data_IF_175991535651
#
_entry.id   IF_175991535651
#
_cell.length_a   1.000
_cell.length_b   1.000
_cell.length_c   1.000
_cell.angle_alpha   90.00
_cell.angle_beta   90.00
_cell.angle_gamma   90.00
#
_symmetry.space_group_name_H-M   'P 1'
#
loop_
_entity.id
_entity.type
_entity.pdbx_description
1 polymer ?
#
# COMPACT_ATOMS: atom_id res chain seq x y z
N UNK A 1 9.27 -72.05 131.17
CA UNK A 1 9.59 -73.53 130.34
C UNK A 1 8.55 -73.72 129.15
N UNK A 2 9.22 -73.99 128.01
CA UNK A 2 10.07 -74.32 127.44
C UNK A 2 10.12 -73.95 125.97
N UNK A 3 10.68 -72.94 125.16
CA UNK A 3 11.38 -73.30 124.02
C UNK A 3 10.59 -73.87 123.10
N UNK A 4 10.05 -73.36 121.60
CA UNK A 4 11.52 -72.57 120.95
C UNK A 4 11.34 -73.67 119.44
N UNK A 5 11.70 -72.41 118.19
CA UNK A 5 12.21 -73.04 117.10
C UNK A 5 10.92 -73.54 116.00
N UNK A 6 10.73 -73.21 114.86
CA UNK A 6 11.49 -72.57 113.77
C UNK A 6 10.26 -72.74 112.51
N UNK A 7 9.17 -71.68 112.06
CA UNK A 7 9.74 -69.98 111.47
C UNK A 7 10.97 -70.45 110.20
N UNK A 8 10.33 -71.15 109.37
CA UNK A 8 10.66 -70.43 107.49
C UNK A 8 10.53 -71.45 106.48
N UNK A 9 8.98 -71.47 106.05
CA UNK A 9 8.66 -72.19 105.08
C UNK A 9 7.59 -71.39 103.81
N UNK A 10 6.94 -70.34 104.53
CA UNK A 10 5.47 -69.51 104.40
C UNK A 10 5.44 -68.11 104.09
N UNK A 11 6.66 -67.65 102.90
CA UNK A 11 6.65 -66.83 102.44
C UNK A 11 7.24 -66.85 101.10
N UNK A 12 7.31 -67.90 100.13
CA UNK A 12 7.55 -67.98 98.82
C UNK A 12 6.59 -68.48 97.63
N UNK A 13 5.33 -68.49 98.19
CA UNK A 13 4.29 -68.94 97.41
C UNK A 13 3.04 -67.91 97.28
N UNK A 14 3.08 -66.95 97.88
CA UNK A 14 2.29 -65.95 97.41
C UNK A 14 2.25 -64.44 96.13
N UNK A 15 3.60 -64.96 95.84
CA UNK A 15 3.88 -63.88 94.49
C UNK A 15 3.70 -64.50 92.95
N UNK A 16 3.24 -65.30 92.58
CA UNK A 16 2.77 -66.11 91.51
C UNK A 16 1.28 -65.93 91.05
N UNK A 17 0.97 -66.13 91.77
CA UNK A 17 -1.03 -66.10 91.58
C UNK A 17 -1.85 -64.53 91.19
N UNK A 18 -1.21 -63.59 91.90
CA UNK A 18 -1.78 -62.29 91.13
C UNK A 18 -1.32 -61.91 89.86
N UNK A 19 -0.21 -62.57 89.15
CA UNK A 19 -0.06 -62.08 87.60
C UNK A 19 -0.60 -63.04 86.76
N UNK A 20 -1.07 -63.84 86.97
CA UNK A 20 -2.16 -64.97 85.98
C UNK A 20 -3.32 -64.50 85.91
N UNK A 21 -4.51 -63.71 86.83
CA UNK A 21 -5.78 -63.49 86.87
C UNK A 21 -5.60 -62.06 85.92
N UNK A 22 -4.75 -61.49 85.81
CA UNK A 22 -4.82 -60.05 85.36
C UNK A 22 -4.85 -59.92 83.52
N UNK A 23 -3.94 -61.35 83.11
CA UNK A 23 -4.04 -61.68 81.60
C UNK A 23 -5.38 -61.86 81.21
N UNK A 24 -6.35 -62.56 82.04
CA UNK A 24 -7.02 -63.30 81.29
C UNK A 24 -8.35 -62.14 81.51
N UNK A 25 -8.19 -61.32 81.89
CA UNK A 25 -9.44 -60.21 82.16
C UNK A 25 -10.00 -59.42 80.37
N UNK A 26 -8.19 -59.63 79.91
CA UNK A 26 -8.29 -58.49 79.44
C UNK A 26 -8.94 -59.02 77.50
N UNK A 27 -8.88 -60.50 77.55
CA UNK A 27 -9.35 -60.82 76.25
C UNK A 27 -10.69 -61.25 75.69
N UNK A 28 -11.45 -60.57 76.44
CA UNK A 28 -12.82 -60.82 76.20
C UNK A 28 -13.71 -59.21 75.70
N UNK A 29 -12.94 -58.13 76.23
CA UNK A 29 -13.66 -56.77 75.87
C UNK A 29 -12.98 -56.65 74.34
N UNK A 30 -11.99 -57.20 73.21
CA UNK A 30 -11.77 -56.47 72.66
C UNK A 30 -12.79 -57.18 71.03
N UNK A 31 -13.66 -58.08 71.83
CA UNK A 31 -13.96 -58.71 70.46
C UNK A 31 -15.28 -58.34 69.45
N UNK A 32 -15.73 -57.04 70.13
CA UNK A 32 -16.59 -56.31 69.59
C UNK A 32 -16.44 -54.55 69.01
N UNK A 33 -15.13 -54.06 69.77
CA UNK A 33 -14.96 -53.12 69.50
C UNK A 33 -14.02 -53.28 67.95
N UNK A 34 -13.04 -54.04 67.79
CA UNK A 34 -12.55 -54.63 66.76
C UNK A 34 -12.84 -55.01 65.33
N UNK A 35 -13.61 -54.98 65.56
CA UNK A 35 -14.61 -55.74 64.47
C UNK A 35 -15.18 -54.18 63.82
N UNK A 36 -15.64 -53.28 65.10
CA UNK A 36 -15.89 -51.71 64.20
C UNK A 36 -15.06 -51.21 63.83
N UNK A 37 -14.00 -51.43 63.89
CA UNK A 37 -12.58 -50.53 63.66
C UNK A 37 -12.14 -51.11 62.43
N UNK A 38 -12.40 -52.42 62.38
CA UNK A 38 -11.87 -53.11 61.02
C UNK A 38 -13.02 -52.42 59.80
N UNK A 39 -14.51 -52.57 59.96
CA UNK A 39 -15.30 -52.34 58.96
C UNK A 39 -15.16 -50.51 58.89
N UNK A 40 -14.87 -49.68 59.75
CA UNK A 40 -14.42 -48.49 59.66
C UNK A 40 -13.84 -48.34 58.75
N UNK A 41 -11.93 -49.04 59.22
CA UNK A 41 -11.29 -48.61 58.06
C UNK A 41 -11.21 -49.41 56.87
N UNK A 42 -11.90 -50.71 56.87
CA UNK A 42 -12.59 -50.99 55.35
C UNK A 42 -13.53 -49.77 54.52
N UNK A 43 -14.38 -49.42 55.19
CA UNK A 43 -14.88 -48.58 54.64
C UNK A 43 -13.97 -47.30 54.22
N UNK A 44 -13.13 -46.62 54.88
CA UNK A 44 -12.47 -45.75 54.88
C UNK A 44 -11.51 -46.11 53.66
N UNK A 45 -10.98 -47.16 53.44
CA UNK A 45 -10.13 -48.09 52.31
C UNK A 45 -10.92 -47.51 51.10
N UNK A 46 -12.48 -48.28 51.30
CA UNK A 46 -13.71 -48.17 49.90
C UNK A 46 -13.58 -46.87 49.16
N UNK A 47 -13.80 -45.66 50.63
CA UNK A 47 -13.97 -44.20 50.50
C UNK A 47 -12.68 -43.48 49.61
N UNK A 48 -11.61 -44.17 50.01
CA UNK A 48 -10.55 -43.50 49.36
C UNK A 48 -10.37 -44.58 47.95
N UNK A 49 -10.36 -45.19 47.87
CA UNK A 49 -10.39 -45.67 46.59
C UNK A 49 -11.52 -45.88 45.68
N UNK A 50 -12.82 -45.40 45.92
CA UNK A 50 -13.79 -44.89 44.91
C UNK A 50 -13.65 -43.21 44.84
N UNK A 51 -12.92 -42.30 46.00
CA UNK A 51 -12.12 -41.43 45.72
C UNK A 51 -10.93 -41.04 44.42
N UNK A 52 -9.86 -42.46 44.53
CA UNK A 52 -8.97 -42.16 44.24
C UNK A 52 -9.08 -42.36 42.55
N UNK A 53 -10.33 -43.17 42.39
CA UNK A 53 -10.95 -43.35 41.20
C UNK A 53 -11.84 -42.47 40.45
N UNK A 54 -12.39 -41.22 41.26
CA UNK A 54 -12.57 -40.20 40.54
C UNK A 54 -11.48 -38.68 40.41
N UNK A 55 -10.93 -38.82 41.78
CA UNK A 55 -9.93 -37.62 41.68
C UNK A 55 -9.03 -37.78 40.45
N UNK A 56 -9.22 -36.69 39.41
CA UNK A 56 -8.05 -36.91 38.06
C UNK A 56 -7.28 -35.31 38.32
N UNK A 57 -5.70 -36.47 38.32
CA UNK A 57 -4.60 -35.14 38.39
C UNK A 57 -4.51 -34.63 36.91
N UNK A 58 -3.50 -33.79 36.67
CA UNK A 58 -3.47 -33.40 35.29
C UNK A 58 -2.17 -33.74 35.43
N UNK A 59 -1.47 -34.60 34.19
CA UNK A 59 -0.45 -35.35 33.38
C UNK A 59 0.51 -33.72 32.66
N UNK A 60 1.47 -33.19 33.45
CA UNK A 60 2.02 -31.94 32.34
C UNK A 60 3.29 -32.61 31.77
N UNK A 61 3.70 -31.99 30.87
CA UNK A 61 5.01 -31.84 30.22
C UNK A 61 5.67 -30.96 30.53
N UNK A 62 6.49 -30.84 31.16
CA UNK A 62 7.81 -28.94 31.46
C UNK A 62 8.74 -28.53 30.24
N UNK A 63 8.27 -27.61 29.97
CA UNK A 63 9.14 -27.06 29.50
C UNK A 63 10.18 -25.67 29.10
N UNK A 64 11.18 -25.33 29.18
CA UNK A 64 11.80 -23.85 29.26
C UNK A 64 11.21 -23.10 28.00
N UNK A 65 10.47 -21.99 28.48
CA UNK A 65 10.38 -21.05 26.89
C UNK A 65 11.10 -20.12 26.88
N UNK A 66 11.39 -19.68 26.16
CA UNK A 66 11.77 -17.97 25.79
C UNK A 66 10.37 -17.31 24.99
N UNK A 67 10.11 -16.35 25.16
CA UNK A 67 9.70 -15.03 24.92
C UNK A 67 10.28 -14.57 23.45
N UNK A 68 9.28 -14.75 22.16
CA UNK A 68 9.66 -14.32 20.67
C UNK A 68 8.43 -13.39 20.89
N UNK A 69 8.90 -12.54 19.37
CA UNK A 69 8.00 -11.81 19.16
C UNK A 69 7.01 -12.57 18.02
N UNK A 70 5.84 -12.21 18.39
CA UNK A 70 4.39 -13.03 17.55
C UNK A 70 4.89 -13.02 15.95
N UNK A 71 5.48 -11.70 15.62
CA UNK A 71 6.00 -11.11 14.28
C UNK A 71 7.52 -11.28 14.61
N UNK A 72 7.93 -11.13 13.31
CA UNK A 72 9.30 -11.12 12.87
C UNK A 72 9.47 -9.89 12.94
N UNK A 73 10.63 -9.21 13.12
CA UNK A 73 11.38 -8.05 13.35
C UNK A 73 11.23 -7.58 12.18
N UNK A 74 10.59 -6.15 11.91
CA UNK A 74 10.47 -5.36 11.08
C UNK A 74 11.56 -4.80 10.74
N UNK A 75 12.54 -4.69 9.35
CA UNK A 75 13.17 -4.25 8.96
C UNK A 75 12.72 -2.94 7.75
N UNK A 76 12.87 -1.92 8.56
CA UNK A 76 13.07 -0.56 7.89
C UNK A 76 14.26 0.06 7.23
N UNK A 77 13.73 -0.05 5.60
CA UNK A 77 14.59 0.66 4.83
C UNK A 77 14.64 2.07 4.22
N UNK A 78 15.38 2.33 3.96
CA UNK A 78 15.55 3.56 3.20
C UNK A 78 14.97 3.53 1.50
N UNK A 79 14.14 3.85 0.77
CA UNK A 79 13.71 3.44 -0.83
C UNK A 79 14.96 4.20 -1.70
N UNK A 80 14.53 5.47 -1.71
CA UNK A 80 15.64 6.34 -2.52
C UNK A 80 16.94 6.64 -2.12
N UNK A 81 17.48 6.37 -0.55
CA UNK A 81 18.56 7.21 0.14
C UNK A 81 18.81 8.46 0.54
N UNK A 82 19.76 9.34 1.03
CA UNK A 82 19.95 10.33 1.30
C UNK A 82 20.40 10.79 2.29
N UNK A 83 20.63 11.97 2.82
CA UNK A 83 21.35 12.46 4.23
C UNK A 83 20.56 12.85 5.13
N UNK A 84 20.63 11.96 6.11
CA UNK A 84 19.87 12.03 7.54
C UNK A 84 20.24 13.37 8.24
N UNK A 85 18.67 14.10 8.02
CA UNK A 85 18.69 15.45 9.04
C UNK A 85 18.46 15.51 10.35
N UNK A 86 17.57 14.58 10.99
CA UNK A 86 17.51 14.68 11.92
C UNK A 86 16.95 12.46 12.48
N UNK A 87 17.40 12.19 13.80
CA UNK A 87 17.02 10.83 13.98
C UNK A 87 15.58 11.75 15.21
N UNK A 88 14.95 10.88 15.21
CA UNK A 88 13.93 10.98 16.12
C UNK A 88 13.78 10.40 16.91
N UNK A 89 13.89 8.99 17.38
CA UNK A 89 14.10 7.63 17.40
C UNK A 89 15.38 7.22 18.48
N UNK A 90 15.46 6.39 19.71
CA UNK A 90 16.13 5.74 20.04
C UNK A 90 15.89 4.38 20.35
N UNK A 91 17.34 3.61 19.91
CA UNK A 91 16.96 1.80 20.78
C UNK A 91 16.48 1.98 21.80
N UNK A 92 15.03 0.83 22.24
CA UNK A 92 14.59 1.03 23.52
C UNK A 92 13.13 1.50 23.66
N UNK A 93 12.99 2.69 22.17
CA UNK A 93 11.71 3.52 22.53
C UNK A 93 10.84 2.69 21.97
N UNK A 94 9.53 3.06 22.68
CA UNK A 94 8.32 2.31 21.92
C UNK A 94 7.41 3.58 20.89
N UNK A 95 7.36 2.94 19.78
CA UNK A 95 6.91 3.77 18.36
C UNK A 95 5.67 3.13 18.16
N UNK A 96 4.47 4.03 17.51
CA UNK A 96 3.18 4.15 17.26
C UNK A 96 3.25 3.81 15.53
N UNK A 97 2.35 3.68 15.15
CA UNK A 97 1.91 3.52 13.29
C UNK A 97 2.20 4.62 13.00
N UNK A 98 3.07 5.34 12.12
CA UNK A 98 2.77 6.38 11.58
C UNK A 98 3.96 7.37 12.10
N UNK A 99 4.49 7.38 13.28
CA UNK A 99 5.53 7.77 13.82
C UNK A 99 6.68 7.98 13.11
N UNK A 100 7.17 9.36 12.87
CA UNK A 100 8.48 9.53 12.10
C UNK A 100 9.88 9.08 13.30
N UNK A 101 10.37 8.00 12.33
CA UNK A 101 11.44 7.79 13.41
C UNK A 101 12.63 8.56 12.43
N UNK A 102 12.95 8.73 11.57
CA UNK A 102 14.03 9.48 11.13
C UNK A 102 13.69 10.65 10.01
N UNK A 103 14.11 11.79 9.74
CA UNK A 103 14.22 12.34 8.44
C UNK A 103 15.05 12.24 7.59
N UNK A 104 15.28 12.44 6.24
CA UNK A 104 16.10 12.50 5.13
C UNK A 104 16.01 13.89 5.04
N UNK A 105 17.17 14.31 4.53
CA UNK A 105 16.97 15.62 4.30
C UNK A 105 16.35 16.10 2.68
N UNK A 106 15.28 16.48 2.41
CA UNK A 106 14.10 16.26 1.71
C UNK A 106 14.38 17.61 0.34
N UNK A 107 15.52 18.58 1.06
CA UNK A 107 15.79 19.95 0.10
C UNK A 107 15.83 19.50 -1.68
N UNK A 108 16.62 18.44 -1.40
CA UNK A 108 16.72 17.89 -3.20
C UNK A 108 15.59 17.71 -4.09
N UNK A 109 14.65 16.43 -3.35
CA UNK A 109 13.60 16.35 -3.92
C UNK A 109 12.27 17.13 -3.91
N UNK A 110 12.54 18.09 -2.81
CA UNK A 110 11.44 19.58 -2.64
C UNK A 110 12.02 20.44 -4.07
N UNK A 111 13.25 20.21 -4.11
CA UNK A 111 13.50 21.39 -5.24
C UNK A 111 12.84 20.66 -6.68
N UNK A 112 13.12 19.51 -6.88
CA UNK A 112 12.66 18.64 -8.34
C UNK A 112 10.95 18.93 -8.59
N UNK A 113 10.51 18.89 -7.38
CA UNK A 113 8.94 19.13 -7.32
C UNK A 113 8.56 20.46 -7.42
N UNK A 114 9.02 21.38 -7.35
CA UNK A 114 9.09 22.47 -7.44
C UNK A 114 9.10 23.05 -8.83
N UNK A 115 10.31 22.62 -9.55
CA UNK A 115 10.80 22.81 -10.41
C UNK A 115 9.66 21.89 -11.62
N UNK A 116 9.40 20.88 -11.31
CA UNK A 116 8.26 20.22 -12.13
C UNK A 116 6.71 20.99 -12.02
N UNK A 117 6.46 21.49 -10.59
CA UNK A 117 4.76 21.86 -11.03
C UNK A 117 4.94 23.29 -11.67
N UNK A 118 6.25 24.56 -11.33
CA UNK A 118 6.78 25.42 -12.24
C UNK A 118 6.21 25.32 -13.55
N UNK A 119 7.23 24.32 -14.14
CA UNK A 119 6.72 23.92 -15.61
C UNK A 119 5.52 23.49 -15.74
N UNK A 120 4.79 22.87 -14.62
CA UNK A 120 3.40 22.43 -14.77
C UNK A 120 2.60 23.56 -14.95
N UNK A 121 2.64 24.60 -14.40
CA UNK A 121 1.86 25.92 -14.01
C UNK A 121 2.19 26.40 -15.73
N UNK A 122 3.84 27.10 -16.32
CA UNK A 122 3.91 27.12 -16.98
C UNK A 122 3.20 26.77 -18.33
N UNK A 123 3.15 25.73 -18.83
CA UNK A 123 2.56 24.95 -20.07
C UNK A 123 0.93 24.48 -19.48
N UNK A 124 0.51 24.97 -18.48
CA UNK A 124 -0.90 25.02 -18.28
C UNK A 124 -1.57 26.18 -18.56
N UNK A 125 -1.14 27.40 -18.70
CA UNK A 125 -1.33 28.37 -18.81
C UNK A 125 -1.17 28.65 -20.27
N UNK A 126 0.00 28.14 -20.97
CA UNK A 126 0.50 28.12 -22.45
C UNK A 126 -0.29 27.56 -22.71
N UNK A 127 -0.97 26.28 -22.86
CA UNK A 127 -1.97 25.35 -22.99
C UNK A 127 -3.69 26.51 -23.31
N UNK A 128 -3.74 26.97 -22.41
CA UNK A 128 -5.26 27.77 -22.27
C UNK A 128 -5.30 28.20 -23.10
N UNK A 129 -4.01 29.10 -23.65
CA UNK A 129 -3.79 30.22 -24.87
C UNK A 129 -3.80 29.47 -25.58
N UNK A 130 -3.08 28.89 -26.55
CA UNK A 130 -3.35 27.76 -27.34
C UNK A 130 -4.62 27.20 -27.79
N UNK A 131 -5.36 26.60 -26.58
CA UNK A 131 -6.54 26.40 -26.46
C UNK A 131 -7.73 27.39 -27.20
N UNK A 132 -7.46 28.83 -26.72
CA UNK A 132 -8.07 29.87 -27.37
C UNK A 132 -7.79 30.44 -28.45
N UNK A 133 -6.54 30.32 -29.00
CA UNK A 133 -6.41 30.23 -30.52
C UNK A 133 -6.98 29.08 -31.38
N UNK A 134 -6.90 27.99 -30.78
CA UNK A 134 -7.34 26.94 -31.78
C UNK A 134 -8.86 27.21 -32.04
N UNK A 135 -9.86 27.48 -31.02
CA UNK A 135 -10.39 27.59 -31.04
C UNK A 135 -11.03 29.37 -31.70
N UNK A 136 -10.70 29.93 -31.42
CA UNK A 136 -11.12 31.31 -31.56
C UNK A 136 -11.43 32.11 -30.57
N UNK A 137 -11.82 31.21 -29.44
CA UNK A 137 -12.53 32.04 -27.86
C UNK A 137 -11.36 33.05 -27.56
N UNK A 138 -11.45 33.88 -26.71
CA UNK A 138 -11.24 34.40 -25.48
C UNK A 138 -10.42 33.69 -24.93
N UNK A 139 -9.07 33.97 -24.59
CA UNK A 139 -7.97 33.80 -23.42
C UNK A 139 -8.56 33.31 -21.91
N UNK A 140 -9.05 32.76 -21.54
CA UNK A 140 -9.20 32.36 -20.07
C UNK A 140 -8.29 31.73 -19.36
N UNK A 141 -7.84 32.49 -17.94
CA UNK A 141 -6.80 31.84 -17.59
C UNK A 141 -7.24 30.62 -16.83
N UNK A 142 -6.39 30.39 -16.48
CA UNK A 142 -6.74 28.76 -15.64
C UNK A 142 -6.87 29.38 -14.44
N UNK A 143 -7.67 29.06 -13.13
CA UNK A 143 -8.24 29.51 -11.66
C UNK A 143 -6.93 29.06 -10.91
N UNK A 144 -5.77 28.17 -11.38
CA UNK A 144 -5.27 27.61 -10.33
C UNK A 144 -3.69 27.99 -10.92
N UNK A 145 -3.60 28.68 -11.35
CA UNK A 145 -2.36 29.42 -12.11
C UNK A 145 -2.44 30.57 -11.95
N UNK A 146 -4.19 31.03 -11.86
CA UNK A 146 -3.89 32.76 -11.24
C UNK A 146 -3.79 33.00 -9.49
N UNK A 147 -4.12 31.79 -9.22
CA UNK A 147 -3.92 32.14 -7.26
C UNK A 147 -1.99 31.57 -7.56
N UNK A 148 -1.37 31.14 -8.00
CA UNK A 148 -0.35 30.94 -7.56
C UNK A 148 0.67 31.72 -8.47
N UNK A 149 0.98 31.94 -9.61
CA UNK A 149 1.45 32.59 -10.69
C UNK A 149 0.82 33.12 -11.72
N UNK A 150 0.64 34.51 -10.95
CA UNK A 150 -0.03 35.95 -12.04
C UNK A 150 0.42 36.33 -12.80
N UNK A 151 2.27 36.19 -12.59
CA UNK A 151 2.74 37.11 -13.50
C UNK A 151 2.95 35.82 -14.95
N UNK A 152 2.82 34.65 -15.13
CA UNK A 152 2.62 33.92 -16.28
C UNK A 152 1.19 33.97 -17.00
N UNK A 153 0.47 34.41 -16.17
CA UNK A 153 -1.29 34.59 -16.68
C UNK A 153 -1.28 35.13 -17.62
N UNK A 154 -0.08 36.95 -17.38
CA UNK A 154 -0.26 37.89 -17.44
C UNK A 154 0.84 37.91 -18.93
N UNK A 155 1.98 37.37 -18.66
CA UNK A 155 2.86 36.97 -19.77
C UNK A 155 1.82 35.90 -21.46
N UNK A 156 1.42 35.37 -20.79
CA UNK A 156 0.63 34.10 -21.97
C UNK A 156 -0.72 35.21 -22.54
N UNK A 157 -0.95 35.94 -21.66
CA UNK A 157 -2.20 37.17 -22.19
C UNK A 157 -1.74 37.80 -23.08
N UNK A 158 -0.34 38.75 -23.14
CA UNK A 158 0.53 39.30 -24.34
C UNK A 158 0.56 39.00 -25.56
N UNK A 159 0.93 37.31 -25.08
CA UNK A 159 1.42 36.79 -26.41
C UNK A 159 0.27 36.08 -26.76
N UNK A 160 -1.03 35.80 -25.98
CA UNK A 160 -2.21 35.83 -27.26
C UNK A 160 -3.03 37.05 -27.92
N UNK A 161 -2.42 38.58 -27.05
CA UNK A 161 -2.81 39.35 -28.05
C UNK A 161 -2.35 39.59 -29.49
N UNK A 162 -0.74 39.54 -28.89
CA UNK A 162 0.34 39.59 -30.12
C UNK A 162 -0.28 38.67 -31.50
N UNK A 163 -0.68 37.18 -31.28
CA UNK A 163 -0.67 36.10 -32.28
C UNK A 163 -2.37 36.40 -32.56
N UNK A 164 -3.26 37.05 -32.14
CA UNK A 164 -4.58 37.30 -32.36
C UNK A 164 -4.29 38.28 -33.56
N UNK A 165 -3.42 39.92 -33.24
CA UNK A 165 -2.97 40.66 -33.72
C UNK A 165 -2.52 40.29 -35.15
N UNK A 166 -1.34 39.37 -35.13
CA UNK A 166 -0.79 38.56 -36.88
C UNK A 166 -2.12 38.21 -37.58
N UNK A 167 -2.84 37.14 -36.36
CA UNK A 167 -4.03 36.81 -36.95
C UNK A 167 -4.63 37.15 -37.97
N UNK A 168 -5.23 38.61 -37.08
CA UNK A 168 -6.11 39.76 -38.31
C UNK A 168 -5.51 40.13 -39.09
N UNK A 169 -4.14 40.69 -39.00
CA UNK A 169 -3.39 41.44 -39.85
C UNK A 169 -3.05 40.09 -40.88
N UNK A 170 -2.60 39.12 -41.08
CA UNK A 170 -2.71 38.68 -42.14
C UNK A 170 -4.47 37.81 -43.07
N UNK A 171 -5.46 37.67 -42.03
CA UNK A 171 -7.02 38.11 -42.86
C UNK A 171 -7.01 39.04 -43.26
N UNK A 172 -6.83 40.22 -43.25
CA UNK A 172 -7.14 41.61 -43.69
C UNK A 172 -5.88 41.54 -45.24
N UNK A 173 -5.15 41.50 -44.96
CA UNK A 173 -4.33 41.22 -46.00
C UNK A 173 -4.69 40.23 -47.24
N UNK A 174 -4.88 38.88 -46.66
CA UNK A 174 -5.86 38.54 -47.94
C UNK A 174 -7.18 38.93 -48.44
N UNK A 175 -7.77 39.78 -47.60
CA UNK A 175 -9.17 40.43 -48.14
C UNK A 175 -8.98 41.54 -48.83
N UNK A 176 -7.48 42.38 -48.53
CA UNK A 176 -7.37 43.60 -49.36
C UNK A 176 -6.98 42.60 -50.96
N UNK A 177 -6.88 41.66 -50.65
CA UNK A 177 -5.75 41.16 -52.12
C UNK A 177 -7.34 40.86 -52.96
N UNK A 178 -8.22 39.94 -52.05
CA UNK A 178 -9.59 39.70 -52.66
C UNK A 178 -10.51 41.22 -53.44
N UNK A 179 -10.43 41.82 -52.62
CA UNK A 179 -10.94 43.72 -52.60
C UNK A 179 -10.35 44.01 -54.06
N UNK A 180 -9.04 43.67 -53.98
CA UNK A 180 -8.62 44.27 -55.51
C UNK A 180 -8.90 43.82 -56.70
N UNK A 181 -8.90 42.03 -56.66
CA UNK A 181 -9.45 41.52 -57.60
C UNK A 181 -11.21 41.62 -57.69
N UNK A 182 -11.81 42.01 -56.86
CA UNK A 182 -12.77 42.53 -57.06
C UNK A 182 -13.32 44.30 -57.81
N UNK A 183 -12.11 44.78 -57.68
CA UNK A 183 -12.10 46.08 -58.41
C UNK A 183 -11.72 45.48 -59.56
N UNK A 184 -10.47 44.66 -60.38
CA UNK A 184 -10.32 44.30 -61.20
C UNK A 184 -11.59 43.52 -62.33
N UNK A 185 -12.31 42.82 -61.50
CA UNK A 185 -13.81 42.57 -62.37
C UNK A 185 -14.42 43.36 -62.74
N UNK A 186 -14.49 44.52 -61.75
CA UNK A 186 -15.31 45.53 -62.19
C UNK A 186 -14.80 46.69 -62.72
N UNK A 187 -13.78 46.76 -63.78
CA UNK A 187 -12.94 47.22 -64.53
C UNK A 187 -13.33 46.70 -65.89
N UNK A 188 -12.88 45.17 -65.85
CA UNK A 188 -13.09 43.88 -66.90
C UNK A 188 -14.53 43.92 -67.25
N UNK A 189 -14.97 43.81 -66.40
CA UNK A 189 -17.15 44.05 -66.94
C UNK A 189 -17.02 45.34 -67.39
N UNK A 190 -17.12 46.58 -67.39
CA UNK A 190 -17.28 47.46 -67.82
C UNK A 190 -16.47 47.51 -69.30
N UNK A 191 -15.45 47.26 -69.36
CA UNK A 191 -14.72 46.67 -70.66
C UNK A 191 -14.96 45.82 -71.34
N UNK A 192 -15.82 44.57 -71.18
CA UNK A 192 -16.57 43.66 -71.86
C UNK A 192 -18.04 44.08 -71.94
N UNK A 193 -19.05 44.76 -71.18
CA UNK A 193 -19.89 45.44 -71.79
C UNK A 193 -19.89 46.54 -72.85
N UNK A 194 -18.80 47.28 -72.67
CA UNK A 194 -18.75 48.57 -73.97
C UNK A 194 -18.07 47.98 -75.53
N UNK A 195 -17.37 46.81 -75.37
CA UNK A 195 -16.98 45.77 -76.47
C UNK A 195 -18.26 45.13 -77.06
N UNK A 196 -19.09 44.58 -76.29
CA UNK A 196 -20.22 43.85 -76.58
C UNK A 196 -21.38 44.93 -77.29
N UNK A 197 -21.30 46.11 -77.05
CA UNK A 197 -22.17 47.30 -77.30
C UNK A 197 -21.75 47.25 -78.52
N UNK A 198 -20.38 47.48 -78.46
CA UNK A 198 -20.06 48.30 -80.15
C UNK A 198 -20.09 46.94 -80.99
N UNK A 199 -19.85 45.47 -80.75
CA UNK A 199 -19.93 44.13 -81.61
C UNK A 199 -21.50 44.55 -82.08
N UNK A 200 -22.40 44.51 -80.73
CA UNK A 200 -23.68 44.71 -81.23
C UNK A 200 -24.40 45.96 -82.11
N UNK A 201 -24.08 46.57 -81.88
CA UNK A 201 -24.24 48.05 -82.80
C UNK A 201 -23.80 48.20 -84.15
N UNK A 202 -22.62 47.65 -84.49
CA UNK A 202 -21.74 47.34 -85.24
C UNK A 202 -22.21 46.30 -86.58
N UNK A 203 -22.43 45.04 -85.61
CA UNK A 203 -23.18 44.05 -85.85
C UNK A 203 -24.82 44.29 -87.27
N UNK A 204 -26.11 45.43 -85.95
CA UNK A 204 -26.87 45.80 -86.87
C UNK A 204 -26.69 46.53 -87.67
N UNK A 205 -25.48 47.45 -87.94
CA UNK A 205 -25.49 47.99 -88.92
C UNK A 205 -25.03 47.33 -90.10
N UNK A 206 -24.26 46.41 -89.85
CA UNK A 206 -23.89 45.17 -91.03
C UNK A 206 -24.87 44.61 -91.59
N UNK A 207 -26.26 44.11 -90.55
CA UNK A 207 -27.44 43.49 -91.32
C UNK A 207 -28.39 44.29 -92.36
N UNK A 208 -28.26 45.69 -91.65
CA UNK A 208 -28.85 46.91 -92.59
C UNK A 208 -28.00 46.97 -93.87
N UNK A 209 -26.77 47.22 -93.50
CA UNK A 209 -26.23 47.70 -95.06
C UNK A 209 -26.17 46.36 -96.26
N UNK A 210 -25.90 45.34 -95.76
CA UNK A 210 -25.45 44.30 -96.88
C UNK A 210 -26.72 44.22 -97.42
N UNK A 211 -27.97 44.76 -97.61
CA UNK A 211 -29.45 44.67 -98.57
C UNK A 211 -28.83 45.27 -99.45
N UNK A 212 -28.67 46.54 -99.24
CA UNK A 212 -27.80 47.82 -100.09
C UNK A 212 -26.80 47.53 -101.06
N UNK A 213 -26.53 46.17 -100.77
CA UNK A 213 -25.48 46.33 -101.89
C UNK A 213 -25.98 46.08 -103.07
N UNK A 214 -26.88 45.44 -103.01
CA UNK A 214 -27.86 44.64 -104.15
C UNK A 214 -28.39 45.84 -105.04
N UNK A 215 -28.93 46.96 -104.40
CA UNK A 215 -29.41 47.72 -105.27
C UNK A 215 -28.17 48.93 -105.84
N UNK A 216 -27.14 48.44 -105.24
CA UNK A 216 -25.86 49.17 -105.58
C UNK A 216 -25.99 51.17 -104.70
N UNK A 217 -26.47 51.18 -103.98
CA UNK A 217 -26.70 51.98 -103.21
C UNK A 217 -25.11 52.32 -101.92
N UNK A 218 -24.42 50.95 -101.97
CA UNK A 218 -23.04 51.25 -101.28
C UNK A 218 -22.01 50.20 -101.91
N UNK A 219 -20.68 50.72 -101.38
CA UNK A 219 -19.41 49.85 -102.33
C UNK A 219 -19.35 48.88 -101.82
N UNK A 220 -18.86 47.93 -102.03
CA UNK A 220 -18.32 46.27 -101.53
C UNK A 220 -17.39 46.42 -100.53
N UNK A 221 -16.30 47.73 -100.89
CA UNK A 221 -15.11 48.06 -100.14
C UNK A 221 -15.41 48.36 -98.68
N UNK A 222 -16.97 48.91 -98.37
CA UNK A 222 -17.45 49.74 -97.41
C UNK A 222 -17.95 48.54 -96.81
N UNK A 223 -18.77 47.67 -97.29
CA UNK A 223 -19.07 45.96 -96.75
C UNK A 223 -18.05 45.70 -96.08
N UNK A 224 -16.97 45.32 -96.54
CA UNK A 224 -16.02 44.65 -96.66
C UNK A 224 -15.08 45.16 -95.37
N UNK A 225 -14.98 46.15 -95.00
CA UNK A 225 -14.77 47.29 -93.75
C UNK A 225 -15.16 47.16 -92.43
N UNK A 226 -16.43 47.14 -93.23
CA UNK A 226 -17.51 46.84 -91.85
C UNK A 226 -17.65 45.20 -91.19
N UNK A 227 -17.32 44.40 -91.87
CA UNK A 227 -17.23 42.78 -91.77
C UNK A 227 -16.14 43.09 -90.89
N UNK A 228 -15.08 43.64 -91.48
CA UNK A 228 -13.87 43.67 -90.20
C UNK A 228 -14.12 44.25 -89.04
N UNK A 229 -14.74 45.27 -88.92
CA UNK A 229 -14.83 46.27 -87.76
C UNK A 229 -16.09 45.57 -86.63
N UNK A 230 -17.08 44.40 -87.48
CA UNK A 230 -17.67 43.18 -86.02
C UNK A 230 -16.74 42.46 -86.23
N UNK A 231 -15.75 42.19 -86.99
CA UNK A 231 -15.06 40.86 -86.26
C UNK A 231 -13.77 41.42 -85.48
N UNK A 232 -13.81 43.01 -85.43
CA UNK A 232 -12.59 43.47 -84.08
C UNK A 232 -13.58 43.42 -83.38
N UNK A 233 -14.24 44.79 -83.10
CA UNK A 233 -15.19 44.52 -81.86
C UNK A 233 -15.66 43.03 -81.01
N UNK A 234 -16.51 42.42 -81.93
CA UNK A 234 -17.10 40.58 -81.58
C UNK A 234 -15.94 40.14 -81.11
N UNK A 235 -14.80 40.40 -81.70
CA UNK A 235 -13.15 39.55 -80.92
C UNK A 235 -12.82 39.74 -79.51
N UNK A 236 -12.68 41.42 -79.75
CA UNK A 236 -12.64 42.00 -78.18
C UNK A 236 -13.33 41.58 -77.12
N UNK A 237 -14.79 41.91 -77.60
CA UNK A 237 -15.97 41.04 -76.94
C UNK A 237 -15.44 40.02 -76.42
N UNK A 238 -15.66 38.63 -76.77
CA UNK A 238 -15.12 37.35 -76.48
C UNK A 238 -13.73 37.57 -75.75
N UNK A 239 -12.40 38.21 -76.04
CA UNK A 239 -11.57 38.23 -75.40
C UNK A 239 -11.88 38.93 -73.91
N UNK A 240 -12.88 40.01 -73.18
CA UNK A 240 -12.78 40.49 -72.62
C UNK A 240 -13.70 39.60 -72.03
N UNK A 241 -14.50 38.77 -72.54
CA UNK A 241 -14.94 37.43 -71.89
C UNK A 241 -14.75 36.57 -70.93
N UNK A 242 -13.80 36.28 -71.94
CA UNK A 242 -12.37 35.38 -71.36
C UNK A 242 -11.65 35.67 -70.26
N UNK A 243 -10.99 36.76 -70.14
CA UNK A 243 -10.69 37.70 -69.05
C UNK A 243 -11.88 37.93 -67.79
N UNK A 244 -13.03 38.09 -68.31
CA UNK A 244 -13.91 37.91 -66.89
C UNK A 244 -13.65 36.61 -66.33
N UNK A 245 -13.51 35.54 -66.53
CA UNK A 245 -13.93 33.72 -66.40
C UNK A 245 -11.98 34.02 -65.89
N UNK A 246 -10.98 34.38 -66.04
CA UNK A 246 -10.20 34.15 -65.38
C UNK A 246 -9.55 34.97 -64.13
N UNK A 247 -10.61 36.28 -63.89
CA UNK A 247 -10.87 37.30 -63.00
C UNK A 247 -11.51 36.61 -62.02
N UNK A 248 -12.93 35.93 -62.03
CA UNK A 248 -13.46 35.03 -61.35
C UNK A 248 -13.29 33.82 -60.85
N UNK A 249 -12.39 33.31 -61.79
CA UNK A 249 -11.13 32.58 -60.75
C UNK A 249 -10.33 32.80 -60.00
N UNK A 250 -10.04 33.56 -60.47
CA UNK A 250 -8.51 34.21 -59.40
C UNK A 250 -9.20 35.35 -57.53
N UNK A 251 -10.80 35.38 -58.18
CA UNK A 251 -11.38 36.05 -56.97
C UNK A 251 -11.42 34.26 -56.16
N UNK A 252 -11.95 33.54 -56.80
CA UNK A 252 -12.15 32.19 -56.02
C UNK A 252 -11.12 31.73 -55.14
N UNK A 253 -9.61 31.66 -55.75
CA UNK A 253 -8.50 31.75 -55.40
C UNK A 253 -7.78 32.51 -54.08
N UNK A 254 -8.41 34.04 -54.40
CA UNK A 254 -8.41 35.26 -53.15
C UNK A 254 -9.27 34.54 -51.80
N UNK A 255 -10.46 33.78 -51.61
CA UNK A 255 -11.02 33.80 -51.01
C UNK A 255 -10.93 32.19 -50.48
N UNK A 256 -10.39 31.60 -51.42
CA UNK A 256 -9.61 30.32 -50.15
C UNK A 256 -8.66 30.85 -49.50
N UNK A 257 -7.79 31.72 -50.36
CA UNK A 257 -6.21 32.04 -49.04
C UNK A 257 -6.78 32.78 -48.21
N UNK A 258 -8.20 33.60 -48.30
CA UNK A 258 -8.38 34.04 -46.14
C UNK A 258 -8.45 32.84 -45.35
N UNK A 259 -9.38 32.22 -46.18
CA UNK A 259 -9.72 30.77 -45.40
C UNK A 259 -7.91 29.85 -44.85
N UNK A 260 -7.20 29.85 -45.82
CA UNK A 260 -6.36 29.47 -45.37
C UNK A 260 -5.35 29.92 -44.36
N UNK A 261 -5.44 31.25 -44.61
CA UNK A 261 -4.62 32.31 -43.74
C UNK A 261 -5.30 32.09 -42.32
N UNK A 262 -6.15 32.22 -41.70
CA UNK A 262 -7.03 31.43 -40.51
C UNK A 262 -6.43 30.31 -39.90
N UNK A 263 -6.81 28.96 -40.92
CA UNK A 263 -6.51 27.51 -40.97
C UNK A 263 -5.21 27.52 -40.66
N UNK A 264 -3.89 27.93 -41.28
CA UNK A 264 -2.50 27.99 -40.65
C UNK A 264 -2.63 28.31 -39.32
N UNK A 265 -2.93 29.64 -38.95
CA UNK A 265 -2.89 29.89 -37.03
C UNK A 265 -3.38 28.74 -36.45
N UNK A 266 -4.35 28.30 -36.56
CA UNK A 266 -5.20 27.89 -35.70
C UNK A 266 -4.78 26.69 -35.84
N UNK A 267 -4.38 25.74 -37.05
CA UNK A 267 -3.86 24.59 -37.07
C UNK A 267 -2.21 24.24 -36.73
N UNK A 268 -1.50 25.04 -36.67
CA UNK A 268 0.00 25.38 -35.86
C UNK A 268 -0.30 25.93 -34.32
N UNK A 269 -1.23 26.19 -33.70
CA UNK A 269 -1.94 26.19 -32.44
C UNK A 269 -2.21 24.71 -32.19
N UNK A 270 -3.00 23.95 -32.44
CA UNK A 270 -3.23 22.81 -32.58
C UNK A 270 -2.50 21.74 -32.46
N UNK A 271 -1.34 21.54 -33.22
CA UNK A 271 -0.11 21.06 -33.16
C UNK A 271 0.47 20.94 -31.93
N UNK A 272 0.82 22.72 -31.47
CA UNK A 272 1.75 22.97 -29.85
C UNK A 272 0.93 22.67 -29.46
N UNK A 273 -0.77 22.54 -29.46
CA UNK A 273 -1.36 21.83 -28.05
C UNK A 273 -1.60 20.65 -28.00
N UNK A 274 -1.28 20.00 -28.69
CA UNK A 274 -1.17 18.33 -28.72
C UNK A 274 0.37 18.30 -27.79
N UNK A 275 0.96 18.85 -28.33
CA UNK A 275 2.87 18.45 -27.94
C UNK A 275 2.51 18.80 -26.27
N UNK A 276 1.91 20.30 -25.58
CA UNK A 276 2.16 20.64 -24.71
C UNK A 276 1.09 19.73 -24.15
N UNK A 277 0.18 18.84 -24.30
CA UNK A 277 -0.97 18.66 -23.59
C UNK A 277 -0.24 17.22 -23.27
N UNK A 278 0.62 16.19 -24.06
CA UNK A 278 1.38 15.20 -23.89
C UNK A 278 2.49 15.84 -22.70
N UNK A 279 2.77 16.62 -23.13
CA UNK A 279 4.03 17.18 -21.94
C UNK A 279 2.98 16.99 -20.49
N UNK A 280 1.92 17.79 -20.63
CA UNK A 280 1.76 17.84 -19.55
C UNK A 280 0.85 16.63 -18.20
N UNK A 281 0.72 15.90 -19.30
CA UNK A 281 0.20 14.44 -18.55
C UNK A 281 1.44 14.08 -18.10
N UNK A 282 2.75 13.50 -18.85
CA UNK A 282 3.75 13.40 -18.26
C UNK A 282 4.45 13.97 -16.80
N UNK A 283 3.71 15.52 -16.99
CA UNK A 283 4.28 16.09 -15.91
C UNK A 283 3.71 15.86 -14.41
N UNK A 284 2.60 15.62 -14.75
CA UNK A 284 1.68 15.46 -13.79
C UNK A 284 1.88 14.00 -13.33
N UNK A 285 1.92 13.08 -13.62
CA UNK A 285 2.58 11.83 -13.46
C UNK A 285 3.50 11.80 -13.24
N UNK A 286 5.00 12.76 -12.90
CA UNK A 286 6.49 12.72 -12.75
C UNK A 286 5.82 13.35 -11.32
N UNK A 287 5.16 14.63 -11.49
CA UNK A 287 4.51 14.97 -9.73
C UNK A 287 4.05 14.32 -8.60
N UNK A 288 3.18 13.56 -9.56
CA UNK A 288 2.66 12.09 -8.22
C UNK A 288 4.33 11.00 -8.05
N UNK A 289 5.36 10.65 -8.75
CA UNK A 289 6.51 10.01 -8.17
C UNK A 289 7.18 11.19 -7.04
N UNK A 290 7.21 12.80 -7.31
CA UNK A 290 8.23 12.91 -6.55
C UNK A 290 7.64 13.70 -5.10
N UNK A 291 6.59 14.02 -5.34
CA UNK A 291 5.34 14.14 -3.94
C UNK A 291 5.62 12.93 -3.07
N UNK A 292 6.04 11.77 -3.68
CA UNK A 292 6.10 10.35 -3.13
C UNK A 292 7.53 10.26 -2.69
N UNK A 293 8.38 10.92 -3.39
CA UNK A 293 9.70 10.81 -3.12
C UNK A 293 9.96 11.86 -1.13
N UNK A 294 9.53 13.15 -1.94
CA UNK A 294 9.39 14.19 -0.95
C UNK A 294 8.77 13.35 1.00
N UNK A 295 7.58 12.61 0.39
CA UNK A 295 7.21 12.09 1.53
C UNK A 295 7.74 10.96 2.39
N UNK A 296 8.22 10.12 0.97
CA UNK A 296 9.11 8.93 1.56
C UNK A 296 11.08 9.56 2.25
N UNK A 297 10.96 11.10 2.22
CA UNK A 297 12.31 11.22 3.24
C UNK A 297 11.42 11.50 4.73
N UNK A 298 10.27 11.73 4.96
CA UNK A 298 9.98 11.20 6.18
C UNK A 298 10.09 9.62 6.69
N UNK A 299 10.93 8.49 6.98
CA UNK A 299 10.81 7.54 7.43
C UNK A 299 9.68 7.34 8.54
N UNK A 300 9.01 6.60 8.43
CA UNK A 300 7.70 5.92 9.10
C UNK A 300 7.42 5.05 9.95
N UNK A 301 7.27 4.77 10.99
CA UNK A 301 7.07 3.19 11.36
C UNK A 301 5.84 2.38 10.62
N UNK A 302 6.03 1.06 10.26
CA UNK A 302 4.77 0.39 9.55
C UNK A 302 3.57 0.13 10.60
N UNK A 303 4.65 -0.23 12.08
CA UNK A 303 3.76 -1.24 13.57
C UNK A 303 3.61 -0.61 14.41
N UNK A 304 3.37 -0.74 15.16
CA UNK A 304 3.69 -0.66 16.41
C UNK A 304 4.43 -1.20 17.45
N UNK A 305 5.40 -0.58 17.84
CA UNK A 305 6.49 -1.65 18.15
C UNK A 305 7.54 -0.94 19.16
N UNK A 306 8.57 -1.79 19.60
CA UNK A 306 10.05 -1.23 20.32
C UNK A 306 11.30 -1.40 19.47
N UNK A 307 11.84 -0.05 19.24
CA UNK A 307 13.20 -0.43 18.37
C UNK A 307 14.22 -0.64 18.69
N UNK A 308 14.35 -1.91 18.20
CA UNK A 308 15.61 -2.72 18.35
C UNK A 308 16.78 -2.27 18.27
N UNK A 309 17.39 -1.53 17.15
CA UNK A 309 18.81 -1.41 16.42
C UNK A 309 18.49 -0.13 15.69
N UNK A 310 19.18 0.89 15.63
CA UNK A 310 19.18 2.02 15.13
C UNK A 310 21.04 1.89 14.13
N UNK A 311 20.88 1.65 12.92
CA UNK A 311 22.06 1.72 12.06
C UNK A 311 22.06 2.64 11.37
N UNK A 312 21.45 3.61 11.16
CA UNK A 312 21.80 4.86 10.80
C UNK A 312 21.59 5.72 11.91
N UNK A 313 22.97 6.19 12.79
CA UNK A 313 22.89 6.92 14.26
C UNK A 313 23.55 7.95 13.85
N UNK A 314 23.76 8.53 12.94
CA UNK A 314 24.81 9.79 12.41
C UNK A 314 24.24 10.87 11.55
N UNK A 315 23.76 12.27 12.24
CA UNK A 315 22.72 13.01 11.95
C UNK A 315 24.03 13.43 10.78
N UNK A 316 24.13 13.41 9.85
CA UNK A 316 24.29 14.39 8.45
C UNK A 316 25.36 13.44 8.01
N UNK A 317 25.34 11.64 8.38
CA UNK A 317 25.53 10.95 7.62
C UNK A 317 24.40 10.30 6.48
N UNK A 318 25.44 9.68 5.69
CA UNK A 318 24.34 8.99 3.97
C UNK A 318 23.96 7.90 4.29
N UNK A 319 22.91 7.62 3.55
CA UNK A 319 22.01 6.47 3.49
C UNK A 319 22.05 6.04 2.41
N UNK A 320 22.31 4.78 1.88
CA UNK A 320 22.40 4.18 0.49
C UNK A 320 20.99 3.89 0.48
N UNK A 321 20.74 3.96 -1.00
CA UNK A 321 18.82 3.40 -1.31
C UNK A 321 19.00 1.70 -1.01
N UNK A 322 17.50 1.42 -0.61
CA UNK A 322 17.46 -0.02 -0.55
C UNK A 322 18.40 -0.85 1.00
N UNK A 323 19.01 0.33 1.47
CA UNK A 323 19.73 -0.24 2.90
C UNK A 323 18.85 -0.14 3.98
N UNK A 324 19.50 -1.07 5.19
CA UNK A 324 18.37 -1.13 6.21
C UNK A 324 19.06 0.47 7.49
N UNK A 325 17.77 0.78 7.83
CA UNK A 325 17.79 2.13 8.38
C UNK A 325 17.45 1.95 10.30
N UNK A 326 16.62 0.70 10.55
CA UNK A 326 16.53 0.26 12.02
C UNK A 326 15.37 -1.10 12.14
N UNK A 327 15.35 -1.56 13.18
CA UNK A 327 14.49 -2.41 13.37
C UNK A 327 14.13 -2.24 14.44
N UNK A 328 12.21 -2.56 13.74
CA UNK A 328 10.96 -2.68 14.95
C UNK A 328 10.76 -4.13 15.62
N UNK A 329 10.71 -4.33 16.46
CA UNK A 329 10.07 -5.38 17.04
C UNK A 329 8.80 -5.19 17.16
N UNK A 330 7.69 -5.81 16.65
CA UNK A 330 5.93 -5.29 16.91
C UNK A 330 5.55 -5.63 18.12
N UNK A 331 5.02 -4.88 19.01
CA UNK A 331 4.25 -5.21 20.40
C UNK A 331 2.67 -5.70 19.85
N UNK A 332 2.62 -6.99 20.11
CA UNK A 332 1.07 -7.96 19.76
C UNK A 332 0.34 -7.69 21.12
N UNK A 333 -1.04 -8.09 21.41
CA UNK A 333 -1.40 -8.75 22.43
C UNK A 333 -1.73 -9.84 22.55
N UNK A 334 -0.76 -10.62 22.01
CA UNK A 334 -0.62 -12.01 22.03
C UNK A 334 1.43 -12.21 21.99
N UNK A 335 1.71 -13.30 22.55
CA UNK A 335 3.01 -13.74 23.07
C UNK A 335 2.97 -15.12 22.40
N UNK A 336 4.13 -15.35 21.69
CA UNK A 336 4.40 -16.86 21.19
C UNK A 336 5.98 -16.76 21.73
N UNK A 337 6.18 -18.29 22.73
CA UNK A 337 7.10 -19.14 23.12
C UNK A 337 7.68 -20.00 22.47
N UNK A 338 8.71 -19.90 22.17
CA UNK A 338 9.82 -21.10 21.66
C UNK A 338 9.75 -21.66 23.24
N UNK A 339 9.13 -23.18 23.68
CA UNK A 339 9.65 -24.25 24.10
C UNK A 339 10.52 -25.16 24.41
N UNK A 340 10.93 -25.21 24.60
CA UNK A 340 11.83 -26.60 24.40
C UNK A 340 11.77 -27.75 25.16
N UNK A 341 11.78 -28.75 24.47
CA UNK A 341 10.72 -30.20 24.80
C UNK A 341 12.02 -31.06 24.97
N UNK A 342 11.82 -32.18 26.11
CA UNK A 342 12.81 -33.30 25.83
C UNK A 342 12.70 -34.34 24.71
N UNK A 343 13.09 -34.63 24.11
CA UNK A 343 12.65 -35.88 22.98
C UNK A 343 11.87 -36.82 23.64
N UNK A 344 12.37 -37.51 24.80
CA UNK A 344 11.36 -38.38 25.55
C UNK A 344 9.71 -37.53 25.66
N UNK A 345 8.95 -36.68 25.88
CA UNK A 345 8.10 -36.34 25.66
C UNK A 345 7.43 -35.89 24.59
N UNK A 346 8.46 -35.97 23.65
CA UNK A 346 6.99 -35.51 22.36
C UNK A 346 5.92 -36.37 22.01
N UNK A 347 6.23 -37.22 22.09
CA UNK A 347 4.70 -38.43 21.73
C UNK A 347 3.84 -37.95 22.63
N UNK A 348 3.23 -37.48 23.47
CA UNK A 348 2.70 -36.91 24.05
C UNK A 348 1.64 -35.25 23.95
N UNK A 349 2.48 -34.88 22.45
CA UNK A 349 2.15 -33.57 22.10
C UNK A 349 1.25 -33.34 20.77
N UNK A 350 0.70 -32.76 21.09
CA UNK A 350 -0.37 -32.55 19.51
C UNK A 350 -0.81 -31.07 19.75
N UNK A 351 -1.02 -29.92 17.91
CA UNK A 351 -1.21 -28.75 18.13
C UNK A 351 -2.97 -28.87 18.69
N UNK A 352 -2.70 -27.70 19.69
CA UNK A 352 -4.41 -27.02 20.45
C UNK A 352 -4.35 -27.33 21.88
N UNK A 353 -3.28 -28.45 22.37
CA UNK A 353 -2.85 -28.22 23.96
C UNK A 353 -2.92 -27.22 24.58
N UNK A 354 -3.95 -27.18 25.80
CA UNK A 354 -3.77 -26.02 26.45
C UNK A 354 -2.02 -26.58 27.42
N UNK A 355 -1.50 -25.19 27.65
CA UNK A 355 -0.44 -24.96 28.26
C UNK A 355 -0.61 -23.75 29.60
N UNK A 356 0.35 -23.79 30.44
CA UNK A 356 0.01 -22.80 31.52
C UNK A 356 2.06 -22.65 31.49
N UNK A 357 1.53 -20.88 31.36
CA UNK A 357 2.75 -20.26 31.02
C UNK A 357 3.44 -19.68 32.03
N UNK A 358 4.73 -19.78 32.93
CA UNK A 358 4.80 -19.03 34.09
C UNK A 358 6.48 -18.45 33.66
N UNK A 359 6.14 -17.09 33.93
CA UNK A 359 7.84 -16.24 33.69
C UNK A 359 8.30 -15.77 35.13
N UNK A 360 10.16 -16.33 34.81
CA UNK A 360 10.26 -16.29 35.98
C UNK A 360 10.80 -14.74 36.04
N UNK A 361 10.66 -14.47 35.57
CA UNK A 361 10.80 -12.27 36.06
C UNK A 361 9.76 -12.07 36.83
N UNK A 362 8.71 -12.75 37.13
CA UNK A 362 7.37 -12.63 38.01
C UNK A 362 7.61 -13.50 39.19
N UNK A 363 6.85 -13.13 40.51
CA UNK A 363 6.51 -14.29 41.32
C UNK A 363 5.53 -15.30 40.73
N UNK A 364 5.31 -16.14 40.39
CA UNK A 364 4.18 -17.00 39.91
C UNK A 364 2.93 -17.29 41.06
N UNK A 365 3.46 -17.29 42.56
CA UNK A 365 2.39 -17.24 43.95
C UNK A 365 1.91 -15.99 43.61
N UNK A 366 2.41 -14.94 43.53
CA UNK A 366 1.27 -14.00 43.27
C UNK A 366 0.63 -13.42 42.37
N UNK A 367 1.06 -13.20 40.68
CA UNK A 367 0.56 -12.63 40.09
C UNK A 367 -0.12 -14.25 38.63
N UNK A 368 0.14 -15.15 39.63
CA UNK A 368 -0.72 -16.69 38.87
C UNK A 368 0.39 -16.93 37.44
N UNK A 369 0.09 -17.79 36.46
CA UNK A 369 0.11 -18.71 35.59
C UNK A 369 -0.40 -17.61 34.37
N UNK A 370 -0.01 -17.60 32.81
CA UNK A 370 -0.84 -17.34 32.37
C UNK A 370 -1.39 -18.34 30.89
N UNK A 371 -2.32 -18.70 30.59
CA UNK A 371 -2.80 -19.97 29.89
C UNK A 371 -2.24 -19.43 27.76
N UNK A 372 -1.97 -20.05 27.76
CA UNK A 372 -1.60 -20.97 26.22
C UNK A 372 -2.03 -22.07 25.78
N UNK A 373 -1.84 -21.82 24.49
CA UNK A 373 -2.23 -22.92 23.85
C UNK A 373 -0.95 -23.47 22.69
N UNK A 374 -0.49 -24.52 22.74
CA UNK A 374 0.59 -25.45 21.46
C UNK A 374 -0.06 -24.86 20.46
N UNK A 375 0.61 -23.97 19.13
CA UNK A 375 0.54 -24.12 18.19
C UNK A 375 0.85 -24.55 16.94
N UNK A 376 2.43 -24.91 17.29
CA UNK A 376 3.08 -25.79 16.50
C UNK A 376 4.87 -26.21 17.11
N UNK A 377 4.25 -27.51 16.14
CA UNK A 377 5.60 -28.38 16.77
C UNK A 377 6.67 -28.75 15.87
N UNK A 378 7.92 -28.63 16.14
CA UNK A 378 9.22 -28.14 15.31
C UNK A 378 8.97 -29.90 14.87
N UNK A 379 9.22 -29.97 13.45
CA UNK A 379 9.37 -31.17 13.08
C UNK A 379 10.39 -32.15 13.05
N UNK A 380 11.99 -31.64 13.90
CA UNK A 380 12.72 -32.25 14.03
C UNK A 380 13.58 -31.56 15.29
N UNK A 381 14.20 -32.56 16.06
CA UNK A 381 15.53 -32.22 17.21
C UNK A 381 16.51 -31.01 16.74
N UNK A 382 16.37 -29.94 17.67
CA UNK A 382 17.87 -29.15 17.63
C UNK A 382 18.63 -29.40 18.54
N UNK A 383 19.96 -29.29 18.57
CA UNK A 383 21.14 -29.65 19.38
C UNK A 383 21.98 -28.24 20.03
N UNK A 384 21.62 -28.16 21.01
CA UNK A 384 22.05 -27.16 21.75
C UNK A 384 23.65 -27.15 21.39
N UNK A 385 24.84 -25.85 21.78
CA UNK A 385 26.21 -26.06 21.61
C UNK A 385 27.05 -26.59 22.82
N UNK A 386 25.70 -27.01 24.07
CA UNK A 386 26.03 -28.50 25.22
C UNK A 386 25.64 -29.63 24.56
N UNK A 387 25.67 -30.10 23.51
CA UNK A 387 25.05 -31.48 22.61
C UNK A 387 24.24 -31.93 23.23
N UNK A 388 22.72 -30.97 23.90
CA UNK A 388 21.58 -31.32 24.30
C UNK A 388 20.51 -31.55 22.90
N UNK A 389 20.05 -32.71 22.97
CA UNK A 389 19.17 -31.94 21.85
C UNK A 389 17.42 -31.94 22.53
N UNK A 390 16.52 -31.16 21.61
CA UNK A 390 15.44 -30.94 22.29
C UNK A 390 14.35 -30.41 21.01
N UNK A 391 13.22 -30.43 21.41
CA UNK A 391 12.00 -29.87 20.15
C UNK A 391 12.21 -28.54 20.70
N UNK A 392 11.62 -27.72 19.40
CA UNK A 392 10.95 -26.79 19.74
C UNK A 392 9.69 -26.60 19.46
N UNK A 393 8.91 -26.74 20.41
CA UNK A 393 7.05 -26.18 20.27
C UNK A 393 6.50 -24.23 20.54
N UNK A 394 6.18 -24.01 20.14
CA UNK A 394 5.35 -22.77 19.96
C UNK A 394 4.36 -22.65 20.71
N UNK A 395 4.17 -22.31 21.80
CA UNK A 395 3.15 -21.82 22.85
C UNK A 395 2.91 -20.46 22.20
N UNK A 396 0.99 -20.21 21.84
CA UNK A 396 1.02 -18.99 22.11
C UNK A 396 -0.11 -18.31 23.14
N UNK A 397 0.25 -17.45 24.03
CA UNK A 397 -0.78 -17.17 24.92
C UNK A 397 -1.93 -16.54 24.94
N UNK A 398 -2.92 -16.64 25.53
CA UNK A 398 -4.09 -15.36 25.27
C UNK A 398 -3.62 -14.04 25.49
N UNK A 399 -3.27 -13.91 26.51
CA UNK A 399 -2.92 -11.91 26.93
C UNK A 399 -1.58 -11.82 27.10
N UNK A 400 -1.16 -10.59 26.60
CA UNK A 400 0.19 -10.55 26.49
C UNK A 400 1.14 -9.40 28.01
N UNK A 401 0.18 -9.65 28.86
CA UNK A 401 0.65 -9.29 30.55
C UNK A 401 0.06 -9.89 31.77
N UNK A 402 1.13 -9.89 32.67
CA UNK A 402 0.68 -11.31 33.82
C UNK A 402 0.19 -9.79 34.92
N UNK A 403 -0.54 -10.99 35.86
CA UNK A 403 -1.25 -9.98 37.02
C UNK A 403 -2.55 -9.07 36.47
N UNK A 404 -3.43 -8.88 37.53
CA UNK A 404 -4.45 -7.76 37.33
C UNK A 404 -4.14 -6.36 37.02
N UNK A 405 -2.97 -6.26 37.66
CA UNK A 405 -2.22 -4.76 37.39
C UNK A 405 -1.59 -4.53 35.72
N UNK A 406 -1.52 -5.86 35.02
CA UNK A 406 -1.36 -5.78 33.87
C UNK A 406 0.17 -5.22 33.06
N UNK A 407 0.88 -6.42 33.90
CA UNK A 407 2.66 -6.06 33.95
C UNK A 407 2.84 -6.82 32.55
N UNK A 408 3.83 -5.58 31.17
CA UNK A 408 4.09 -6.14 30.33
C UNK A 408 5.37 -6.88 29.97
N UNK A 409 5.14 -8.15 29.18
CA UNK A 409 5.70 -8.85 29.05
C UNK A 409 6.43 -8.99 28.06
N UNK A 410 8.21 -8.78 27.68
CA UNK A 410 9.11 -8.34 26.93
C UNK A 410 9.72 -9.55 26.02
N UNK A 411 9.71 -9.39 25.04
CA UNK A 411 10.61 -10.57 23.86
C UNK A 411 11.81 -10.35 24.73
N UNK A 412 12.54 -11.54 24.68
CA UNK A 412 13.42 -12.30 25.85
C UNK A 412 13.36 -12.60 26.77
N UNK A 413 12.68 -12.36 27.23
CA UNK A 413 12.06 -13.28 28.99
C UNK A 413 11.99 -14.85 28.92
N UNK A 414 12.35 -15.29 29.46
CA UNK A 414 12.65 -16.76 30.04
C UNK A 414 11.26 -17.21 31.01
N UNK A 415 10.48 -18.11 30.94
CA UNK A 415 9.34 -18.59 31.67
C UNK A 415 9.60 -20.11 31.42
N UNK A 416 8.56 -20.89 32.59
CA UNK A 416 8.57 -22.60 32.61
C UNK A 416 7.07 -22.53 32.32
N UNK A 417 7.23 -23.87 30.84
CA UNK A 417 5.71 -23.81 30.43
C UNK A 417 5.80 -25.53 30.60
N UNK A 418 4.04 -25.38 31.18
CA UNK A 418 3.85 -26.59 31.52
C UNK A 418 2.10 -26.99 30.43
N UNK A 419 2.46 -27.99 29.58
CA UNK A 419 1.76 -28.18 28.38
C UNK A 419 0.94 -29.68 29.03
N UNK A 420 -0.54 -29.32 29.22
CA UNK A 420 -1.49 -30.35 29.43
C UNK A 420 -1.43 -31.39 28.96
N UNK A 421 -0.67 -32.44 29.01
CA UNK A 421 -0.93 -33.93 27.79
C UNK A 421 -1.95 -34.73 28.01
N UNK A 422 -2.72 -34.71 29.37
CA UNK A 422 -3.69 -35.78 29.86
C UNK A 422 -3.94 -34.97 31.20
N UNK A 423 -5.19 -36.10 31.73
CA UNK A 423 -5.51 -36.36 33.37
C UNK A 423 -5.57 -38.27 33.41
N UNK A 424 -4.87 -38.48 34.88
CA UNK A 424 -5.03 -39.60 35.12
C UNK A 424 -5.57 -39.72 36.49
N UNK A 425 -6.42 -40.87 37.08
CA UNK A 425 -6.58 -40.85 38.16
C UNK A 425 -5.70 -41.04 39.15
N UNK A 426 -5.93 -40.95 40.55
CA UNK A 426 -5.03 -41.14 41.81
C UNK A 426 -4.77 -42.12 42.10
N UNK A 427 -5.39 -43.36 41.28
CA UNK A 427 -5.55 -44.75 41.42
C UNK A 427 -4.44 -44.75 40.32
N UNK A 428 -4.32 -44.47 39.04
CA UNK A 428 -3.72 -45.26 37.96
C UNK A 428 -2.22 -44.25 37.96
N UNK A 429 -2.44 -43.02 38.62
CA UNK A 429 -0.66 -42.50 39.39
C UNK A 429 -0.42 -43.84 39.84
N UNK A 430 -0.94 -43.71 41.22
CA UNK A 430 -0.19 -45.38 41.96
C UNK A 430 0.04 -46.42 41.93
N UNK A 431 -0.51 -46.83 41.30
CA UNK A 431 -0.46 -48.43 40.29
C UNK A 431 0.42 -48.19 39.01
N UNK A 432 1.08 -47.01 38.62
CA UNK A 432 2.11 -47.07 37.48
C UNK A 432 3.24 -47.80 37.98
N UNK A 433 3.85 -47.89 39.18
CA UNK A 433 5.48 -48.32 39.43
C UNK A 433 5.01 -50.21 38.96
N UNK A 434 3.82 -50.49 39.89
CA UNK A 434 3.44 -52.10 39.81
C UNK A 434 3.11 -52.72 38.44
N UNK A 435 2.35 -51.56 37.79
CA UNK A 435 2.16 -52.09 36.38
C UNK A 435 3.24 -52.07 35.57
N UNK A 436 4.65 -51.01 35.59
CA UNK A 436 5.70 -51.08 35.01
C UNK A 436 6.22 -52.04 35.00
N UNK A 437 6.23 -52.34 36.76
CA UNK A 437 7.31 -53.71 36.97
C UNK A 437 6.86 -55.12 36.32
N UNK A 438 5.54 -55.16 36.66
CA UNK A 438 4.62 -56.19 35.57
C UNK A 438 5.00 -56.34 34.20
N UNK A 439 5.06 -54.88 33.46
CA UNK A 439 5.48 -55.32 32.27
C UNK A 439 6.67 -55.55 31.78
N UNK A 440 7.90 -54.98 32.31
CA UNK A 440 9.15 -55.27 32.46
C UNK A 440 9.67 -56.48 32.51
N UNK A 441 9.05 -56.83 33.96
CA UNK A 441 9.08 -58.75 33.90
C UNK A 441 9.45 -59.79 33.00
N UNK A 442 8.49 -59.64 32.33
CA UNK A 442 7.49 -60.72 31.35
C UNK A 442 8.60 -60.26 29.69
N UNK A 443 9.28 -59.54 29.83
CA UNK A 443 10.10 -58.65 28.74
C UNK A 443 11.34 -59.00 28.84
N UNK A 444 12.01 -59.85 28.65
CA UNK A 444 13.27 -59.88 28.15
C UNK A 444 13.94 -59.47 26.69
N UNK A 445 15.59 -58.46 26.65
CA UNK A 445 15.97 -58.23 25.57
C UNK A 445 15.89 -58.23 24.25
#
# INVERSE_FOLDING_TARGET
MMSGELSNAMVSSQSETAGRDAHQAIDLQYARGSRLLLWVALLAVIALMGWASWGSIDEVVRGEGKVVPSRQVQIIQSLDGGIVEQILVRPGQSVEVGEVLLRIDPTRYSSSLGENHAEFMALTAKAARLEALASGELFKAPEEVVAESPQIVEMERRVWETRTQELNAAVKQAQDQRNQRQQELRETQANRDQASSSCGLTSQELQLTRPLLKSGAVSEVDLLRLQRDVGRYCGEAKAAGAQLDRIRAAIQEADSKIEEAELTIRNQARVELSEVRSKLSTLRQGQLALADRVKLADVRSPVRGTVKTLMANTVGGVVQPGKDILEIVPTDDSLLLEVRINPRDIGFLYPGQKAEVKFTAYDFAIYGGLAGKVEQIGADTITDEKGNSFYVVKVRTERAYVGDDARPILPGMVSEVHILTGKRTVMQYLLKPVLRAKSNAFTER
#
